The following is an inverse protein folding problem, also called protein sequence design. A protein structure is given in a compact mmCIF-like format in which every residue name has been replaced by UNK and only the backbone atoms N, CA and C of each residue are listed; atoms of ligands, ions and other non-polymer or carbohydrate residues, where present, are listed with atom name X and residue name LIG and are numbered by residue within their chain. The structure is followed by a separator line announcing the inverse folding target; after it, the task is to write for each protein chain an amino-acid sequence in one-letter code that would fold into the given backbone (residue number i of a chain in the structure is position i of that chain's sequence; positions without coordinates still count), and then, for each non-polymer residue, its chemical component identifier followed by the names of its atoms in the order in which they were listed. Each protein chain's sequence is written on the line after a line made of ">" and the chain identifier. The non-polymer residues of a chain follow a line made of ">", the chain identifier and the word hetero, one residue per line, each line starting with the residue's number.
data_IF_880886744604
#
_entry.id   IF_880886744604
#
_cell.length_a   1.000
_cell.length_b   1.000
_cell.length_c   1.000
_cell.angle_alpha   90.00
_cell.angle_beta   90.00
_cell.angle_gamma   90.00
#
_symmetry.space_group_name_H-M   'P 1'
#
loop_
_entity.id
_entity.type
_entity.pdbx_description
1 polymer ?
#
# COMPACT_ATOMS: atom_id res chain seq x y z
N UNK A 1 10.10 -17.36 3.47
CA UNK A 1 10.43 -17.53 1.73
C UNK A 1 10.71 -15.71 1.28
N UNK A 2 11.87 -15.71 0.62
CA UNK A 2 12.57 -14.53 0.35
C UNK A 2 11.71 -14.10 -0.93
N UNK A 3 11.18 -13.28 -1.59
CA UNK A 3 10.76 -12.86 -2.98
C UNK A 3 12.53 -12.28 -3.33
N UNK A 4 12.85 -13.22 -4.51
CA UNK A 4 13.89 -13.53 -5.41
C UNK A 4 13.69 -11.94 -6.29
N UNK A 5 14.51 -10.92 -6.29
CA UNK A 5 14.00 -9.93 -7.08
C UNK A 5 15.10 -9.79 -8.35
N UNK A 6 14.35 -9.63 -9.40
CA UNK A 6 14.92 -10.24 -10.83
C UNK A 6 15.77 -9.40 -11.27
N UNK A 7 16.00 -9.41 -12.72
CA UNK A 7 17.00 -8.27 -13.08
C UNK A 7 15.74 -6.89 -13.49
N UNK A 8 16.08 -5.53 -13.09
CA UNK A 8 15.14 -4.87 -13.49
C UNK A 8 14.33 -4.29 -12.56
N UNK A 9 14.39 -4.43 -10.84
CA UNK A 9 13.15 -4.57 -10.63
C UNK A 9 13.96 -3.93 -8.89
N UNK A 10 13.57 -3.25 -7.75
CA UNK A 10 13.63 -3.22 -6.89
C UNK A 10 12.56 -3.43 -5.68
N UNK A 11 12.70 -3.75 -4.03
CA UNK A 11 11.75 -3.88 -3.47
C UNK A 11 11.67 -2.69 -2.37
N UNK A 12 10.57 -2.42 -1.78
CA UNK A 12 10.59 -2.53 -0.08
C UNK A 12 9.34 -2.98 0.46
N UNK A 13 9.86 -3.21 1.62
CA UNK A 13 8.83 -4.18 2.48
C UNK A 13 9.41 -3.56 4.33
N UNK A 14 7.25 -3.40 4.19
CA UNK A 14 7.06 -3.23 5.72
C UNK A 14 6.84 -4.12 6.42
N UNK A 15 7.22 -4.44 7.37
CA UNK A 15 7.34 -5.93 8.17
C UNK A 15 6.35 -5.14 9.17
N UNK A 16 5.46 -6.05 9.85
CA UNK A 16 4.63 -5.39 11.16
C UNK A 16 3.76 -4.60 11.37
N UNK A 17 3.40 -3.99 9.91
CA UNK A 17 3.48 -2.47 9.90
C UNK A 17 2.23 -2.21 10.77
N UNK A 18 1.45 -1.50 11.82
CA UNK A 18 0.40 -0.97 12.77
C UNK A 18 -0.80 -0.36 11.73
N UNK A 19 -0.91 -1.01 10.59
CA UNK A 19 -2.23 -0.78 9.78
C UNK A 19 -2.79 -2.13 9.28
N UNK A 20 -4.02 -1.77 8.66
CA UNK A 20 -4.85 -2.85 8.29
C UNK A 20 -4.55 -3.29 7.34
N UNK A 21 -4.53 -4.86 7.06
CA UNK A 21 -4.32 -5.37 6.09
C UNK A 21 -5.14 -5.62 4.54
N UNK A 22 -6.08 -5.07 5.11
CA UNK A 22 -7.42 -4.88 4.40
C UNK A 22 -7.03 -3.90 3.76
N UNK A 23 -7.57 -2.79 4.02
CA UNK A 23 -7.00 -1.59 3.04
C UNK A 23 -5.95 -1.23 2.68
N UNK A 24 -4.74 -1.70 2.95
CA UNK A 24 -3.89 -2.31 2.54
C UNK A 24 -3.78 -2.66 0.81
N UNK A 25 -4.56 -4.45 0.80
CA UNK A 25 -4.47 -4.75 -0.36
C UNK A 25 -5.57 -4.31 -0.67
N UNK A 26 -6.37 -3.23 -0.68
CA UNK A 26 -7.01 -2.76 -1.69
C UNK A 26 -6.58 -1.14 -2.32
N UNK A 27 -5.62 -0.43 -1.68
CA UNK A 27 -4.83 0.39 -2.09
C UNK A 27 -3.97 -0.30 -3.00
N UNK A 28 -3.04 -0.98 -2.57
CA UNK A 28 -2.36 -1.98 -3.30
C UNK A 28 -3.04 -2.10 -4.64
N UNK A 29 -4.17 -2.67 -4.77
CA UNK A 29 -4.38 -2.94 -6.07
C UNK A 29 -5.13 -1.56 -6.84
N UNK A 30 -5.24 -0.18 -6.41
CA UNK A 30 -6.15 0.75 -6.79
C UNK A 30 -4.43 1.08 -7.08
N UNK A 31 -3.16 1.06 -7.19
CA UNK A 31 -2.10 1.79 -7.08
C UNK A 31 -1.28 0.83 -8.13
N UNK A 32 -1.08 -0.44 -8.29
CA UNK A 32 -0.79 -1.62 -9.38
C UNK A 32 -1.14 -1.32 -10.66
N UNK A 33 0.40 -1.18 -11.40
CA UNK A 33 0.22 -0.58 -12.77
C UNK A 33 0.49 0.61 -13.11
N UNK A 34 0.29 1.78 -12.36
CA UNK A 34 0.88 3.06 -12.62
C UNK A 34 2.35 3.10 -12.55
N UNK A 35 2.89 4.60 -12.92
CA UNK A 35 4.19 4.77 -13.09
C UNK A 35 4.25 5.43 -11.28
N UNK A 36 5.45 5.25 -10.88
CA UNK A 36 5.65 5.61 -9.41
C UNK A 36 5.44 7.15 -8.96
N UNK A 37 5.39 8.10 -10.16
CA UNK A 37 5.25 9.78 -9.84
C UNK A 37 3.54 9.62 -9.53
N UNK A 38 2.76 8.92 -10.61
CA UNK A 38 1.63 9.01 -10.85
C UNK A 38 0.80 8.20 -8.97
N UNK A 39 1.57 7.30 -8.96
CA UNK A 39 1.07 6.70 -7.59
C UNK A 39 1.25 7.31 -6.57
N UNK A 40 2.20 7.90 -6.55
CA UNK A 40 2.56 8.94 -5.29
C UNK A 40 1.53 10.17 -5.33
N UNK A 41 1.14 10.74 -6.27
CA UNK A 41 0.30 11.45 -6.42
C UNK A 41 -1.48 11.13 -6.11
N UNK A 42 -1.35 9.95 -6.53
CA UNK A 42 -2.85 9.46 -6.23
C UNK A 42 -2.73 9.40 -4.67
N UNK A 43 -1.69 8.81 -3.68
CA UNK A 43 -1.94 8.42 -2.77
C UNK A 43 -2.07 9.67 -1.58
N UNK A 44 -1.06 10.48 -2.08
CA UNK A 44 -1.81 12.08 -1.21
C UNK A 44 -2.75 12.82 -1.31
N UNK A 45 -3.70 12.86 -2.38
CA UNK A 45 -5.06 12.61 -2.78
C UNK A 45 -5.86 11.92 -1.87
N UNK A 46 -5.66 10.71 -1.63
CA UNK A 46 -6.17 9.80 -0.42
C UNK A 46 -6.16 10.46 0.87
N UNK A 47 -4.95 10.67 1.33
CA UNK A 47 -4.50 11.16 2.47
C UNK A 47 -5.09 12.52 2.53
N UNK A 48 -5.29 13.00 1.56
CA UNK A 48 -6.26 14.23 1.47
C UNK A 48 -7.77 14.84 1.32
N UNK A 49 -8.10 13.19 1.51
CA UNK A 49 -9.55 12.57 1.03
C UNK A 49 -10.12 13.15 0.09
N UNK A 50 -9.37 13.33 -1.20
CA UNK A 50 -10.20 14.11 -2.40
C UNK A 50 -10.39 12.79 -2.86
N UNK A 51 -9.76 11.70 -3.11
CA UNK A 51 -9.57 10.88 -4.25
C UNK A 51 -9.82 9.27 -3.65
N UNK A 52 -11.00 9.22 -3.43
CA UNK A 52 -11.34 7.30 -2.72
C UNK A 52 -10.43 6.26 -3.00
N UNK A 53 -10.39 5.74 -2.39
CA UNK A 53 -9.95 4.14 -2.96
C UNK A 53 -11.28 3.31 -3.37
N UNK A 54 -11.04 2.64 -4.21
CA UNK A 54 -12.27 1.84 -4.50
C UNK A 54 -11.93 0.38 -3.54
N UNK A 55 -13.28 0.20 -3.14
CA UNK A 55 -13.52 -1.01 -2.07
C UNK A 55 -14.05 -2.15 -2.87
N UNK A 56 -12.93 -3.29 -3.08
CA UNK A 56 -13.85 -4.43 -4.00
C UNK A 56 -13.84 -5.87 -3.52
N UNK A 57 -12.82 -6.14 -3.11
CA UNK A 57 -13.22 -7.16 -1.89
C UNK A 57 -13.34 -7.01 -0.43
N UNK A 58 -12.80 -6.26 -0.37
CA UNK A 58 -13.33 -5.82 1.27
C UNK A 58 -14.54 -4.72 1.58
N UNK A 59 -15.22 -4.77 0.90
CA UNK A 59 -16.60 -3.68 0.61
C UNK A 59 -17.44 -3.60 1.79
N UNK A 60 -17.17 -4.41 2.74
CA UNK A 60 -18.95 -4.34 3.74
C UNK A 60 -18.66 -3.83 4.53
N UNK A 61 -19.09 -2.68 4.44
CA UNK A 61 -19.78 -1.54 5.04
C UNK A 61 -19.27 -0.07 4.26
N UNK A 62 -18.73 -0.43 3.12
CA UNK A 62 -18.19 0.68 2.40
C UNK A 62 -19.60 1.63 1.99
N UNK A 63 -19.51 2.81 1.84
CA UNK A 63 -20.21 3.89 1.91
C UNK A 63 -20.27 4.05 -0.39
N UNK A 64 -20.86 4.37 -0.95
CA UNK A 64 -20.49 4.74 -2.20
C UNK A 64 -20.17 5.79 -1.95
N UNK A 65 -19.22 5.96 -3.07
CA UNK A 65 -19.02 7.25 -3.45
C UNK A 65 -19.36 8.19 -4.56
N UNK A 66 -19.58 9.34 -4.87
CA UNK A 66 -19.07 10.32 -6.58
C UNK A 66 -18.65 9.35 -7.86
N UNK A 67 -19.16 8.76 -8.25
CA UNK A 67 -18.65 8.52 -9.65
C UNK A 67 -18.03 7.35 -9.74
N UNK A 68 -18.05 6.23 -9.02
CA UNK A 68 -17.79 4.66 -8.56
C UNK A 68 -18.41 4.47 -7.31
N UNK A 69 -18.62 3.15 -7.28
CA UNK A 69 -19.59 2.22 -6.11
C UNK A 69 -18.83 2.36 -4.55
N UNK A 70 -18.52 1.05 -4.22
CA UNK A 70 -18.20 1.50 -2.48
C UNK A 70 -16.66 1.95 -2.37
N UNK A 71 -16.09 2.78 -1.76
CA UNK A 71 -15.44 3.53 -1.60
C UNK A 71 -14.99 4.17 -0.37
N UNK A 72 -13.59 4.31 -0.06
CA UNK A 72 -13.31 4.95 1.65
C UNK A 72 -11.87 5.37 0.84
N UNK A 73 -11.65 6.13 2.38
CA UNK A 73 -10.51 7.09 2.65
C UNK A 73 -9.69 6.74 3.77
N UNK A 74 -8.53 4.97 3.10
CA UNK A 74 -7.79 4.75 4.15
C UNK A 74 -6.30 5.75 4.38
N UNK A 75 -6.59 6.62 5.08
CA UNK A 75 -5.62 7.56 5.34
C UNK A 75 -3.68 6.83 5.91
N UNK A 76 -4.54 6.31 7.07
CA UNK A 76 -3.39 5.35 7.78
C UNK A 76 -2.53 4.70 6.70
N UNK A 77 -3.18 3.73 5.87
CA UNK A 77 -2.91 2.80 4.83
C UNK A 77 -1.99 3.43 4.35
N UNK A 78 -2.49 4.67 3.42
CA UNK A 78 -2.54 5.48 2.15
C UNK A 78 -0.73 6.40 2.75
N UNK A 79 -0.58 6.83 4.19
CA UNK A 79 0.09 7.15 4.81
C UNK A 79 1.67 6.08 4.79
N UNK A 80 1.19 5.54 4.87
CA UNK A 80 2.61 4.41 5.19
C UNK A 80 3.01 3.28 3.97
N UNK A 81 1.69 3.00 3.07
CA UNK A 81 1.98 3.19 1.48
C UNK A 81 2.93 4.22 0.46
N UNK A 82 3.00 5.47 1.44
CA UNK A 82 3.78 6.34 0.62
C UNK A 82 4.97 6.35 0.58
N UNK A 83 5.37 6.17 2.03
CA UNK A 83 7.05 6.01 2.47
C UNK A 83 7.58 4.56 1.98
N UNK A 84 6.82 3.36 1.92
CA UNK A 84 7.62 2.27 1.50
C UNK A 84 7.39 2.27 -0.79
N UNK A 85 6.81 3.21 -1.45
CA UNK A 85 7.06 3.73 -2.47
C UNK A 85 8.25 4.54 -2.60
N UNK A 86 8.37 5.33 -1.51
CA UNK A 86 9.54 6.37 -1.62
C UNK A 86 10.84 5.32 -1.52
N UNK A 87 10.60 4.62 -0.44
CA UNK A 87 11.57 3.41 -0.32
C UNK A 87 11.62 2.79 -1.37
N UNK A 88 11.08 2.40 -1.86
CA UNK A 88 11.92 1.38 -3.18
C UNK A 88 12.17 1.97 -3.87
N UNK A 89 11.78 3.29 -4.68
CA UNK A 89 12.17 4.27 -5.58
C UNK A 89 13.74 4.86 -5.14
N UNK A 90 14.10 4.83 -3.81
CA UNK A 90 15.47 5.10 -3.68
C UNK A 90 16.42 3.60 -3.66
N UNK A 91 15.72 2.56 -3.17
CA UNK A 91 16.12 0.93 -3.70
C UNK A 91 16.24 0.89 -4.96
N UNK A 92 15.19 1.62 -6.12
CA UNK A 92 16.07 1.87 -6.92
C UNK A 92 17.02 2.87 -7.73
N UNK A 93 16.75 3.42 -7.18
CA UNK A 93 17.96 4.05 -7.39
C UNK A 93 19.48 3.76 -7.20
N UNK A 94 19.38 2.84 -5.62
CA UNK A 94 20.70 2.62 -5.53
C UNK A 94 21.30 1.22 -6.19
N UNK A 95 20.26 0.35 -7.11
CA UNK A 95 20.79 -0.66 -7.76
C UNK A 95 20.86 0.09 -9.37
N UNK A 96 20.72 1.41 -9.87
CA UNK A 96 21.10 2.01 -10.97
C UNK A 96 19.88 2.35 -11.99
N UNK A 97 19.12 1.28 -11.62
CA UNK A 97 17.21 1.77 -12.78
C UNK A 97 17.18 3.41 -12.68
N UNK A 98 16.45 3.16 -14.18
CA UNK A 98 16.17 4.69 -14.30
C UNK A 98 14.64 4.88 -13.93
N UNK A 99 14.75 6.20 -12.81
CA UNK A 99 13.51 6.45 -12.33
C UNK A 99 12.49 7.10 -12.56
N UNK A 100 12.75 7.49 -14.41
CA UNK A 100 11.74 8.32 -15.09
C UNK A 100 10.51 6.88 -15.71
N UNK A 101 10.98 5.79 -15.54
CA UNK A 101 10.58 4.80 -16.37
C UNK A 101 9.96 3.34 -14.99
N UNK A 102 10.11 3.50 -13.78
CA UNK A 102 9.82 3.05 -12.69
C UNK A 102 8.24 2.99 -12.61
N UNK A 103 7.70 1.65 -12.87
CA UNK A 103 6.62 1.85 -12.36
C UNK A 103 6.42 0.89 -11.44
N UNK A 104 4.69 0.53 -10.59
CA UNK A 104 4.21 -0.08 -9.16
C UNK A 104 4.21 -1.20 -9.87
N UNK A 105 5.10 -2.47 -10.02
CA UNK A 105 4.89 -3.35 -10.91
C UNK A 105 3.74 -4.71 -9.78
N UNK A 106 4.23 -4.90 -8.70
CA UNK A 106 3.62 -5.34 -7.40
C UNK A 106 3.68 -5.31 -5.97
N UNK A 107 2.51 -5.37 -5.60
CA UNK A 107 1.70 -4.60 -4.45
C UNK A 107 1.46 -6.26 -3.56
N UNK A 108 2.06 -6.75 -2.68
CA UNK A 108 1.73 -7.47 -1.98
C UNK A 108 1.40 -7.39 -0.45
N UNK A 109 0.05 -8.13 0.28
CA UNK A 109 -0.32 -7.74 1.35
C UNK A 109 -0.85 -9.18 1.98
N UNK A 110 0.05 -9.02 2.90
CA UNK A 110 -0.52 -10.32 4.12
C UNK A 110 -0.66 -9.94 5.38
N UNK A 111 -1.65 -10.15 6.37
CA UNK A 111 -2.06 -10.11 7.37
C UNK A 111 -0.60 -10.77 8.09
N UNK A 112 0.03 -9.69 9.33
CA UNK A 112 0.36 -9.64 10.19
C UNK A 112 -0.15 -9.97 11.67
N UNK A 113 1.06 -9.89 12.47
CA UNK A 113 0.28 -10.47 13.80
C UNK A 113 -0.12 -9.35 14.30
N UNK A 114 -1.09 -9.61 15.54
CA UNK A 114 -1.92 -8.96 15.78
C UNK A 114 -1.56 -8.53 17.31
N UNK A 115 -1.80 -7.58 17.66
CA UNK A 115 -1.20 -7.19 19.13
C UNK A 115 -2.72 -7.11 19.67
N UNK A 116 -2.17 -7.47 21.24
CA UNK A 116 -3.43 -6.51 22.03
C UNK A 116 -3.18 -5.79 22.85
N UNK A 117 -4.70 -5.25 23.22
CA UNK A 117 -4.36 -3.63 23.67
C UNK A 117 -4.75 -3.80 24.95
N UNK A 118 -3.43 -3.20 25.87
CA UNK A 118 -3.33 -3.16 27.13
C UNK A 118 -4.93 -2.81 28.44
N UNK A 119 -5.11 -3.14 29.27
CA UNK A 119 -6.25 -2.69 29.99
C UNK A 119 -8.02 -2.70 30.03
N UNK A 120 -7.81 -1.46 29.40
CA UNK A 120 -9.80 -1.12 29.39
C UNK A 120 -10.43 -2.10 28.69
N UNK A 121 -9.85 -2.20 26.99
CA UNK A 121 -9.94 -2.71 25.56
C UNK A 121 -9.98 -4.04 25.67
N UNK A 122 -9.68 -4.97 26.88
CA UNK A 122 -9.53 -6.48 26.51
C UNK A 122 -9.58 -7.41 25.30
N UNK A 123 -10.23 -6.76 24.52
CA UNK A 123 -11.24 -7.69 23.24
C UNK A 123 -10.87 -7.29 22.16
N UNK A 124 -9.83 -5.70 22.15
CA UNK A 124 -9.46 -4.96 20.65
C UNK A 124 -8.36 -5.31 20.20
N UNK A 125 -8.31 -6.48 19.12
CA UNK A 125 -7.12 -6.60 18.72
C UNK A 125 -6.40 -5.41 17.82
N UNK A 126 -5.40 -4.89 17.84
CA UNK A 126 -4.72 -3.55 16.65
C UNK A 126 -3.96 -5.14 15.34
N UNK A 127 -4.59 -5.01 14.32
CA UNK A 127 -4.08 -5.23 13.27
C UNK A 127 -3.10 -5.04 12.98
N UNK A 128 -2.07 -5.69 12.61
CA UNK A 128 -0.97 -5.40 11.48
C UNK A 128 -0.45 -6.11 10.08
N UNK A 129 0.25 -5.39 9.14
CA UNK A 129 0.15 -6.27 7.79
C UNK A 129 1.41 -6.30 7.41
N UNK A 130 2.08 -7.19 7.20
CA UNK A 130 3.48 -7.12 5.98
C UNK A 130 2.68 -6.98 4.77
N UNK A 131 3.79 -5.85 4.17
CA UNK A 131 3.36 -4.54 2.50
C UNK A 131 4.58 -5.08 2.04
N UNK A 132 4.66 -5.71 0.98
CA UNK A 132 5.64 -5.85 -0.11
C UNK A 132 5.61 -4.88 -1.16
N UNK A 133 5.96 -3.91 -1.78
CA UNK A 133 6.44 -3.13 -2.67
C UNK A 133 7.36 -3.41 -3.99
N UNK A 134 7.01 -3.80 -5.01
CA UNK A 134 7.93 -4.36 -5.91
C UNK A 134 7.78 -3.46 -7.40
N UNK A 135 9.06 -2.75 -7.41
CA UNK A 135 8.57 -1.53 -8.64
C UNK A 135 9.32 -2.20 -9.29
N UNK A 136 9.54 -1.61 -10.86
CA UNK A 136 10.15 -2.59 -12.09
C UNK A 136 10.39 -1.46 -13.17
N UNK A 137 11.19 -1.72 -13.89
CA UNK A 137 11.77 -0.85 -14.82
C UNK A 137 10.55 -1.21 -15.85
N UNK A 138 10.30 -0.55 -16.78
CA UNK A 138 9.74 -1.37 -18.13
C UNK A 138 9.79 0.42 -19.13
#
# INVERSE_FOLDING_TARGET
>A
MGIQTEAHQAKAVGQNTRVSWKDSTEIGRFIKGDKVEKAKSKLERVIKKELPVPMTKFNSDAGHKSGGGPGKYPVKAAEKMLELIEQAESNAENEGLNQNNLKVGNVITNQGPSFRTPKRHRGREIKSAHIKVIVEEK
#
